data_IF_091378936657
#
_entry.id   IF_091378936657
#
_cell.length_a   1.000
_cell.length_b   1.000
_cell.length_c   1.000
_cell.angle_alpha   90.00
_cell.angle_beta   90.00
_cell.angle_gamma   90.00
#
_symmetry.space_group_name_H-M   'P 1'
#
loop_
_entity.id
_entity.type
_entity.pdbx_description
1 polymer ?
#
# COMPACT_ATOMS: atom_id res chain seq x y z
N UNK A 1 -30.34 -4.25 15.96
CA UNK A 1 -29.21 -4.55 15.79
C UNK A 1 -28.35 -4.02 14.78
N UNK A 2 -28.35 -2.62 14.57
CA UNK A 2 -27.31 -3.08 12.90
C UNK A 2 -26.07 -2.79 13.29
N UNK A 3 -25.09 -3.92 12.93
CA UNK A 3 -23.55 -3.52 13.00
C UNK A 3 -22.89 -2.53 11.90
N UNK A 4 -22.75 -1.32 12.41
CA UNK A 4 -22.63 -0.70 11.46
C UNK A 4 -21.64 -0.66 10.78
N UNK A 5 -21.67 -0.94 9.25
CA UNK A 5 -20.52 -1.39 8.38
C UNK A 5 -19.20 -0.73 8.65
N UNK A 6 -18.14 -0.82 9.26
CA UNK A 6 -16.88 -0.28 8.88
C UNK A 6 -16.13 0.05 7.87
N UNK A 7 -16.35 0.91 6.89
CA UNK A 7 -15.82 1.56 5.95
C UNK A 7 -14.37 1.36 6.07
N UNK A 8 -13.81 0.56 5.36
CA UNK A 8 -12.10 0.32 5.54
C UNK A 8 -11.65 0.43 4.22
N UNK A 9 -10.55 1.74 3.63
CA UNK A 9 -10.38 2.15 2.74
C UNK A 9 -8.96 1.47 2.51
N UNK A 10 -9.17 0.47 1.96
CA UNK A 10 -7.91 -0.76 1.50
C UNK A 10 -6.96 0.02 0.39
N UNK A 11 -7.37 0.72 -0.07
CA UNK A 11 -6.85 1.48 -1.65
C UNK A 11 -6.51 2.59 -0.98
N UNK A 12 -6.24 3.17 0.47
CA UNK A 12 -5.38 4.26 0.85
C UNK A 12 -4.16 3.36 1.55
N UNK A 13 -3.06 4.22 0.70
CA UNK A 13 -1.83 4.22 1.16
C UNK A 13 -0.78 4.28 2.14
N UNK A 14 -2.03 4.44 3.40
CA UNK A 14 -1.73 4.23 4.59
C UNK A 14 -2.50 2.94 4.94
N UNK A 15 -3.05 2.35 4.62
CA UNK A 15 -3.65 1.13 4.86
C UNK A 15 -2.66 -0.46 5.18
N UNK A 16 -2.72 -0.73 6.23
CA UNK A 16 -1.43 -1.61 6.64
C UNK A 16 -2.32 -3.23 6.82
N UNK A 17 -3.86 -4.07 6.84
CA UNK A 17 -3.76 -4.86 6.97
C UNK A 17 -3.86 -5.56 8.37
N UNK A 18 -3.17 -5.54 9.25
CA UNK A 18 -2.88 -6.21 10.43
C UNK A 18 -3.24 -4.97 11.59
N UNK A 19 -3.24 -3.95 11.69
CA UNK A 19 -3.37 -2.84 12.65
C UNK A 19 -3.52 -1.89 11.76
N UNK A 20 -4.57 -0.54 13.02
CA UNK A 20 -4.62 0.80 12.28
C UNK A 20 -3.87 1.42 11.48
N UNK A 21 -4.10 2.17 10.57
CA UNK A 21 -3.03 3.52 10.45
C UNK A 21 -2.34 4.15 11.65
N UNK A 22 -1.37 5.29 10.86
CA UNK A 22 -0.99 6.34 12.20
C UNK A 22 -2.04 7.01 12.14
N UNK A 23 -3.06 7.88 11.52
CA UNK A 23 -3.66 8.84 11.52
C UNK A 23 -4.83 8.19 12.81
N UNK A 24 -5.86 6.78 12.36
CA UNK A 24 -6.37 6.60 13.46
C UNK A 24 -5.90 6.54 14.48
N UNK A 25 -4.44 5.99 14.81
CA UNK A 25 -3.63 5.99 16.22
C UNK A 25 -3.42 7.12 16.88
N UNK A 26 -3.12 8.41 15.88
CA UNK A 26 -2.63 9.80 16.63
C UNK A 26 -3.75 10.80 16.55
N UNK A 27 -5.20 10.59 15.75
CA UNK A 27 -6.03 11.36 15.57
C UNK A 27 -7.50 11.11 16.19
N UNK A 28 -7.34 9.05 16.40
CA UNK A 28 -8.73 9.22 16.36
C UNK A 28 -10.18 8.89 15.06
N UNK A 29 -9.35 9.58 13.48
CA UNK A 29 -10.28 9.68 12.85
C UNK A 29 -10.31 7.93 12.16
N UNK A 30 -11.63 7.98 11.66
CA UNK A 30 -12.31 6.93 10.97
C UNK A 30 -11.90 6.86 9.37
N UNK A 31 -12.37 5.76 8.72
CA UNK A 31 -11.57 5.67 7.16
C UNK A 31 -12.86 6.88 6.41
N UNK A 32 -14.07 5.76 6.98
CA UNK A 32 -14.95 7.13 5.99
C UNK A 32 -14.91 8.22 5.56
N UNK A 33 -14.33 9.22 7.09
CA UNK A 33 -14.44 10.64 6.93
C UNK A 33 -13.09 11.37 6.46
N UNK A 34 -11.95 10.28 6.67
CA UNK A 34 -11.04 10.52 6.80
C UNK A 34 -10.23 11.90 6.31
N UNK A 35 -9.77 12.56 6.46
CA UNK A 35 -9.11 13.88 6.06
C UNK A 35 -7.90 13.14 4.89
N UNK A 36 -6.95 12.40 6.07
CA UNK A 36 -6.03 11.89 5.36
C UNK A 36 -6.02 10.58 4.65
N UNK A 37 -7.26 10.64 3.63
CA UNK A 37 -7.26 9.64 2.99
C UNK A 37 -6.60 9.61 1.56
N UNK A 38 -5.59 8.70 0.86
CA UNK A 38 -4.94 9.15 -0.08
C UNK A 38 -4.81 7.75 -1.15
N UNK A 39 -6.11 7.55 -1.77
CA UNK A 39 -5.54 6.33 -2.64
C UNK A 39 -4.42 6.52 -3.50
N UNK A 40 -3.81 5.11 -4.02
CA UNK A 40 -2.83 5.12 -5.23
C UNK A 40 -3.49 4.66 -6.47
N UNK A 41 -3.26 5.73 -7.22
CA UNK A 41 -4.02 5.84 -8.82
C UNK A 41 -3.24 5.00 -9.57
N UNK A 42 -2.33 3.83 -9.04
CA UNK A 42 -1.87 2.75 -10.46
C UNK A 42 -1.30 2.03 -9.26
N UNK A 43 -1.52 0.79 -9.76
CA UNK A 43 -0.46 -0.41 -9.37
C UNK A 43 0.36 -0.64 -10.05
N UNK A 44 1.45 -1.21 -9.51
CA UNK A 44 2.91 -1.65 -10.54
C UNK A 44 3.14 -3.51 -9.95
N UNK A 45 2.78 -4.23 -10.20
CA UNK A 45 2.99 -6.00 -9.66
C UNK A 45 4.10 -5.96 -10.39
N UNK A 46 5.46 -6.41 -9.26
CA UNK A 46 6.75 -6.79 -10.07
C UNK A 46 6.70 -8.60 -9.73
N UNK A 47 6.61 -9.40 -10.56
CA UNK A 47 6.34 -11.09 -10.13
C UNK A 47 7.91 -11.29 -11.03
N UNK A 48 8.69 -11.81 -9.62
CA UNK A 48 9.97 -12.00 -9.69
C UNK A 48 10.13 -13.66 -9.11
N UNK A 49 9.91 -14.83 -9.29
CA UNK A 49 9.86 -16.40 -8.78
C UNK A 49 11.23 -17.11 -8.55
N UNK A 50 12.04 -15.94 -9.12
CA UNK A 50 13.70 -16.76 -9.06
C UNK A 50 14.27 -16.51 -7.87
N UNK A 51 15.74 -17.33 -7.78
CA UNK A 51 16.45 -17.63 -6.66
C UNK A 51 16.43 -16.06 -6.19
N UNK A 52 17.13 -15.90 -4.96
CA UNK A 52 16.97 -14.53 -3.66
C UNK A 52 17.87 -13.49 -4.28
N UNK A 53 18.94 -14.41 -5.13
CA UNK A 53 20.16 -13.50 -5.60
C UNK A 53 19.76 -12.83 -6.94
N UNK A 54 18.59 -13.19 -7.75
CA UNK A 54 18.43 -12.62 -8.81
C UNK A 54 17.14 -11.83 -8.44
N UNK A 55 16.51 -11.86 -7.37
CA UNK A 55 15.19 -10.84 -6.99
C UNK A 55 16.30 -9.57 -6.43
N UNK A 56 17.44 -9.60 -5.58
CA UNK A 56 18.35 -8.68 -5.25
C UNK A 56 18.45 -7.95 -5.72
N UNK A 57 19.59 -8.45 -6.71
CA UNK A 57 19.86 -7.69 -7.96
C UNK A 57 18.87 -6.73 -8.97
N UNK A 58 17.83 -7.46 -9.32
CA UNK A 58 17.17 -6.75 -10.24
C UNK A 58 15.83 -6.06 -8.74
N UNK A 59 16.40 -5.66 -7.90
CA UNK A 59 15.60 -4.47 -6.65
C UNK A 59 15.65 -3.12 -7.43
N UNK A 60 17.26 -2.78 -7.44
CA UNK A 60 17.16 -1.74 -8.41
C UNK A 60 16.77 -1.10 -9.48
N UNK A 61 15.58 -1.90 -10.20
CA UNK A 61 15.11 -1.38 -10.54
C UNK A 61 13.96 -0.01 -9.87
N UNK A 62 13.82 -0.51 -8.56
CA UNK A 62 12.52 0.06 -7.60
C UNK A 62 12.72 2.15 -7.71
N UNK A 63 13.76 2.64 -7.27
CA UNK A 63 13.68 3.72 -7.03
C UNK A 63 13.55 4.56 -8.80
N UNK A 64 13.92 3.82 -9.88
CA UNK A 64 13.70 4.31 -11.51
C UNK A 64 12.20 4.26 -11.47
N UNK A 65 11.48 3.22 -11.10
CA UNK A 65 10.02 2.73 -11.09
C UNK A 65 9.28 3.80 -10.21
N UNK A 66 9.86 4.52 -9.43
CA UNK A 66 9.08 5.20 -8.33
C UNK A 66 9.27 6.71 -8.64
N UNK A 67 10.49 6.83 -9.63
CA UNK A 67 10.91 7.94 -9.59
C UNK A 67 9.81 8.58 -11.27
N UNK A 68 9.81 7.51 -12.30
CA UNK A 68 8.79 7.29 -13.51
C UNK A 68 7.36 7.62 -12.87
N UNK A 69 6.72 6.78 -12.03
CA UNK A 69 5.64 6.76 -11.32
C UNK A 69 5.43 7.13 -9.81
N UNK A 70 5.30 8.20 -9.46
CA UNK A 70 5.75 9.02 -7.85
C UNK A 70 3.97 8.44 -7.08
N UNK A 71 3.20 8.61 -8.41
CA UNK A 71 1.88 8.15 -7.40
C UNK A 71 1.56 6.51 -7.17
N UNK A 72 2.38 5.50 -7.30
CA UNK A 72 2.27 4.07 -7.56
C UNK A 72 2.51 3.69 -6.85
N UNK A 73 1.63 2.03 -6.19
CA UNK A 73 1.78 1.21 -5.34
C UNK A 73 2.45 0.12 -5.97
N UNK A 74 3.38 -0.21 -5.25
CA UNK A 74 4.70 -1.39 -5.98
C UNK A 74 4.23 -2.45 -4.81
N UNK A 75 4.11 -3.35 -5.74
CA UNK A 75 3.71 -4.93 -4.78
C UNK A 75 4.69 -5.78 -5.61
N UNK A 76 5.32 -6.58 -4.80
CA UNK A 76 6.42 -7.41 -5.52
C UNK A 76 6.29 -9.02 -4.68
N UNK A 77 6.23 -9.74 -5.88
CA UNK A 77 6.01 -11.15 -5.31
C UNK A 77 6.96 -11.73 -6.10
N UNK A 78 7.42 -12.53 -4.96
CA UNK A 78 8.79 -13.60 -4.86
C UNK A 78 8.21 -15.03 -4.31
N UNK A 79 9.25 -16.02 -4.33
CA UNK A 79 8.77 -17.16 -3.85
C UNK A 79 9.55 -17.48 -2.03
#
# INVERSE_FOLDING_TARGET
MSIREKTINQDCRYYLGDRPCRFHKREGVKCGDCPHYSPFSFEILIIKLDAAGDVLRTTSILPGLKERYPDSYLTWITR
#
